data_IF_690252365111
#
_entry.id   IF_690252365111
#
_cell.length_a   1.000
_cell.length_b   1.000
_cell.length_c   1.000
_cell.angle_alpha   90.00
_cell.angle_beta   90.00
_cell.angle_gamma   90.00
#
_symmetry.space_group_name_H-M   'P 1'
#
loop_
_entity.id
_entity.type
_entity.pdbx_description
1 polymer ?
#
# COMPACT_ATOMS: atom_id res chain seq x y z
N UNK A 1 -20.63 -4.48 47.52
CA UNK A 1 -19.00 -4.94 47.39
C UNK A 1 -19.45 -5.19 46.13
N UNK A 2 -18.63 -4.71 45.23
CA UNK A 2 -18.98 -5.40 43.62
C UNK A 2 -16.97 -4.99 42.98
N UNK A 3 -16.15 -5.82 43.48
CA UNK A 3 -14.45 -6.04 43.12
C UNK A 3 -14.71 -5.64 41.37
N UNK A 4 -14.67 -4.81 40.96
CA UNK A 4 -14.32 -4.33 39.52
C UNK A 4 -12.43 -5.13 39.10
N UNK A 5 -12.50 -6.08 38.20
CA UNK A 5 -11.51 -6.80 37.64
C UNK A 5 -11.30 -6.10 36.26
N UNK A 6 -10.11 -5.58 36.31
CA UNK A 6 -9.80 -4.74 34.72
C UNK A 6 -8.38 -6.14 34.65
N UNK A 7 -9.14 -5.46 32.87
CA UNK A 7 -7.96 -6.22 32.43
C UNK A 7 -6.03 -5.84 32.12
N UNK A 8 -5.86 -7.50 31.67
CA UNK A 8 -4.21 -7.15 32.21
C UNK A 8 -3.58 -6.55 31.04
N UNK A 9 -2.44 -6.07 31.43
CA UNK A 9 -1.63 -5.50 29.89
C UNK A 9 -0.60 -6.94 29.48
N UNK A 10 -0.79 -6.89 28.33
CA UNK A 10 0.29 -7.94 27.94
C UNK A 10 1.64 -7.06 27.36
N UNK A 11 2.74 -7.82 27.96
CA UNK A 11 4.35 -7.88 27.91
C UNK A 11 4.84 -6.75 27.02
N UNK A 12 5.96 -6.27 27.37
CA UNK A 12 7.10 -5.72 25.92
C UNK A 12 7.52 -6.62 25.31
N UNK A 13 7.83 -6.78 24.32
CA UNK A 13 8.49 -7.52 23.31
C UNK A 13 10.04 -6.37 23.19
N UNK A 14 11.02 -7.20 23.29
CA UNK A 14 12.52 -6.76 22.80
C UNK A 14 12.98 -6.34 21.43
N UNK A 15 13.34 -5.30 21.49
CA UNK A 15 13.60 -4.70 19.99
C UNK A 15 14.82 -5.72 19.59
N UNK A 16 14.33 -6.80 18.26
CA UNK A 16 15.83 -7.16 17.36
C UNK A 16 16.30 -6.52 16.18
N UNK A 17 17.05 -5.70 16.49
CA UNK A 17 17.34 -5.07 15.04
C UNK A 17 17.73 -5.64 13.91
N UNK A 18 16.88 -4.93 12.84
CA UNK A 18 17.06 -5.89 11.34
C UNK A 18 18.67 -5.88 10.61
N UNK A 19 18.44 -6.91 9.71
CA UNK A 19 19.34 -6.94 8.91
C UNK A 19 18.56 -6.92 7.50
N UNK A 20 19.19 -6.08 6.56
CA UNK A 20 17.78 -6.00 5.43
C UNK A 20 18.82 -6.59 4.54
N UNK A 21 17.75 -7.42 3.40
CA UNK A 21 18.08 -8.01 2.33
C UNK A 21 18.06 -6.68 1.25
N UNK A 22 19.01 -6.31 0.48
CA UNK A 22 19.10 -5.46 -0.45
C UNK A 22 18.95 -6.64 -1.61
N UNK A 23 18.40 -5.89 -2.82
CA UNK A 23 17.75 -7.24 -3.62
C UNK A 23 18.92 -5.65 -4.88
N UNK A 24 19.95 -6.39 -5.38
CA UNK A 24 20.52 -5.35 -7.04
C UNK A 24 20.56 -6.58 -7.98
N UNK A 25 19.72 -6.27 -8.60
CA UNK A 25 19.71 -6.26 -10.21
C UNK A 25 20.98 -5.73 -11.21
N UNK A 26 21.75 -6.60 -11.35
CA UNK A 26 22.85 -6.31 -12.60
C UNK A 26 22.89 -7.08 -13.56
N UNK A 27 22.62 -6.30 -14.99
CA UNK A 27 22.19 -6.90 -16.42
C UNK A 27 24.29 -6.15 -16.56
N UNK A 28 25.50 -7.24 -16.94
CA UNK A 28 26.24 -6.87 -17.81
C UNK A 28 26.56 -7.93 -18.37
N UNK A 29 26.90 -8.31 -19.68
CA UNK A 29 27.44 -7.75 -21.12
C UNK A 29 28.39 -8.62 -21.17
N UNK A 30 28.46 -9.20 -22.26
CA UNK A 30 29.13 -10.86 -23.14
C UNK A 30 30.65 -9.36 -23.44
N UNK A 31 31.35 -10.15 -23.09
CA UNK A 31 32.72 -10.13 -23.47
C UNK A 31 33.82 -11.65 -23.81
N UNK A 32 33.79 -11.56 -25.23
CA UNK A 32 34.89 -13.13 -25.83
C UNK A 32 36.36 -12.79 -24.80
N UNK A 33 36.94 -14.05 -25.12
CA UNK A 33 38.13 -14.01 -24.91
C UNK A 33 39.10 -15.73 -25.76
N UNK A 34 39.17 -15.56 -26.97
CA UNK A 34 40.27 -16.70 -27.69
C UNK A 34 41.17 -16.81 -27.20
N UNK A 35 41.41 -17.89 -26.88
CA UNK A 35 42.57 -18.65 -26.65
C UNK A 35 42.59 -19.79 -27.35
N UNK A 36 43.64 -19.73 -28.69
CA UNK A 36 43.89 -21.31 -29.42
C UNK A 36 45.16 -21.55 -28.61
N UNK A 37 45.68 -23.07 -29.59
CA UNK A 37 46.38 -24.08 -29.18
C UNK A 37 46.85 -24.25 -28.06
N UNK A 38 46.77 -26.26 -28.09
CA UNK A 38 47.70 -27.17 -28.85
C UNK A 38 47.23 -28.74 -28.89
N UNK A 39 47.30 -29.06 -29.90
CA UNK A 39 47.43 -30.73 -29.65
C UNK A 39 47.89 -31.37 -29.05
N UNK A 40 47.66 -32.62 -28.20
CA UNK A 40 48.40 -33.92 -28.32
C UNK A 40 47.20 -34.79 -27.92
N UNK A 41 47.21 -35.67 -28.61
CA UNK A 41 46.67 -37.12 -28.69
C UNK A 41 46.91 -38.30 -27.53
N UNK A 42 45.32 -38.86 -26.75
CA UNK A 42 45.55 -39.76 -26.60
C UNK A 42 43.97 -40.78 -26.53
N UNK A 43 43.50 -41.72 -27.49
CA UNK A 43 42.72 -43.11 -27.18
C UNK A 43 40.96 -42.35 -27.47
N UNK A 44 40.40 -43.07 -28.05
CA UNK A 44 38.90 -42.86 -28.29
C UNK A 44 38.57 -44.54 -27.76
N UNK A 45 38.69 -45.08 -26.37
CA UNK A 45 37.82 -45.96 -26.08
C UNK A 45 37.24 -46.21 -24.26
N UNK A 46 36.07 -44.93 -24.50
CA UNK A 46 35.24 -44.98 -23.34
C UNK A 46 33.60 -44.64 -24.28
N UNK A 47 33.25 -45.12 -24.56
CA UNK A 47 31.88 -45.51 -25.31
C UNK A 47 31.28 -45.40 -24.42
N UNK A 48 30.01 -45.47 -24.00
CA UNK A 48 28.91 -45.52 -22.75
C UNK A 48 29.25 -45.20 -21.72
N UNK A 49 29.25 -43.93 -21.25
CA UNK A 49 28.52 -43.23 -19.76
C UNK A 49 27.63 -43.01 -20.32
N UNK A 50 26.34 -43.79 -19.96
CA UNK A 50 25.22 -43.56 -19.90
C UNK A 50 24.42 -42.46 -19.63
N UNK A 51 23.74 -41.57 -20.37
CA UNK A 51 22.88 -40.83 -20.62
C UNK A 51 21.77 -40.68 -19.71
N UNK A 52 21.79 -41.01 -18.37
CA UNK A 52 21.09 -40.72 -17.26
C UNK A 52 20.54 -39.53 -17.63
N UNK A 53 19.69 -39.02 -18.16
CA UNK A 53 18.80 -38.17 -17.88
C UNK A 53 18.32 -38.52 -17.04
N UNK A 54 18.55 -38.79 -15.31
CA UNK A 54 17.72 -38.14 -14.40
C UNK A 54 17.26 -36.88 -14.68
N UNK A 55 15.43 -37.44 -14.63
CA UNK A 55 14.31 -36.11 -14.70
C UNK A 55 14.74 -35.49 -13.60
N UNK A 56 15.66 -35.04 -12.97
CA UNK A 56 15.50 -34.41 -11.60
C UNK A 56 14.47 -33.28 -11.55
N UNK A 57 12.98 -34.31 -11.21
CA UNK A 57 11.81 -33.61 -11.52
C UNK A 57 12.36 -32.30 -10.66
N UNK A 58 11.52 -31.29 -11.30
CA UNK A 58 11.55 -29.59 -10.70
C UNK A 58 11.04 -29.29 -8.94
N UNK A 59 10.46 -30.35 -8.25
CA UNK A 59 9.14 -30.65 -7.68
C UNK A 59 9.50 -31.28 -6.29
N UNK A 60 11.27 -31.12 -6.05
CA UNK A 60 11.37 -31.42 -5.10
C UNK A 60 10.46 -30.32 -3.74
N UNK A 61 9.03 -30.91 -3.63
CA UNK A 61 8.45 -29.91 -2.68
C UNK A 61 8.52 -29.61 -1.37
N UNK A 62 8.65 -29.00 -0.44
CA UNK A 62 8.55 -28.61 0.93
C UNK A 62 7.35 -28.93 1.90
N UNK A 63 6.29 -29.54 1.07
CA UNK A 63 5.18 -30.24 1.77
C UNK A 63 4.89 -31.64 2.02
N UNK A 64 4.60 -31.81 2.65
CA UNK A 64 4.75 -33.28 3.53
C UNK A 64 2.99 -33.92 2.69
N UNK A 65 3.57 -35.23 1.83
CA UNK A 65 2.49 -35.90 1.27
C UNK A 65 1.56 -36.87 1.89
N UNK A 66 2.61 -37.72 2.60
CA UNK A 66 2.16 -38.55 3.50
C UNK A 66 0.48 -38.38 4.18
N UNK A 67 -0.49 -39.53 3.66
CA UNK A 67 -1.83 -39.61 4.38
C UNK A 67 -1.62 -39.71 6.27
N UNK A 68 -2.61 -39.08 6.45
CA UNK A 68 -2.04 -38.34 7.90
C UNK A 68 -1.09 -37.20 7.99
N UNK A 69 -0.53 -36.42 6.83
CA UNK A 69 -0.17 -35.18 7.30
C UNK A 69 -1.00 -33.92 7.46
N UNK A 70 -1.76 -33.91 8.13
CA UNK A 70 -2.79 -33.33 7.60
C UNK A 70 -3.22 -31.67 8.34
N UNK A 71 -2.77 -32.18 9.53
CA UNK A 71 -2.02 -31.42 10.72
C UNK A 71 -0.95 -30.39 10.85
N UNK A 72 -0.30 -30.96 10.30
CA UNK A 72 0.88 -30.20 9.64
C UNK A 72 0.93 -29.35 8.62
N UNK A 73 0.02 -29.63 7.59
CA UNK A 73 -0.32 -29.06 6.27
C UNK A 73 -1.43 -27.83 6.58
N UNK A 74 -1.87 -27.82 8.10
CA UNK A 74 -3.27 -27.08 8.38
C UNK A 74 -2.45 -25.73 8.93
N UNK A 75 -1.39 -26.47 10.06
CA UNK A 75 -0.62 -25.29 10.39
C UNK A 75 0.56 -24.52 9.67
N UNK A 76 0.99 -24.99 8.45
CA UNK A 76 1.62 -24.54 7.74
C UNK A 76 1.14 -23.45 6.84
N UNK A 77 -0.62 -23.83 6.66
CA UNK A 77 -1.33 -23.27 5.54
C UNK A 77 -1.23 -21.39 6.98
N UNK A 78 -1.80 -21.94 7.87
CA UNK A 78 -2.09 -20.82 9.01
C UNK A 78 -1.25 -20.18 8.89
N UNK A 79 0.15 -20.08 9.21
CA UNK A 79 1.35 -19.41 8.76
C UNK A 79 1.87 -18.78 7.91
N UNK A 80 1.76 -19.63 6.62
CA UNK A 80 2.04 -18.96 5.89
C UNK A 80 0.74 -17.30 5.28
N UNK A 81 -0.16 -18.18 5.63
CA UNK A 81 -1.76 -17.36 5.65
C UNK A 81 -1.30 -15.45 6.04
N UNK A 82 -0.71 -15.35 7.26
CA UNK A 82 0.17 -14.17 8.46
C UNK A 82 1.10 -13.51 7.50
N UNK A 83 1.83 -14.31 6.05
CA UNK A 83 2.41 -13.65 5.06
C UNK A 83 1.53 -12.61 3.84
N UNK A 84 0.15 -13.31 3.87
CA UNK A 84 -0.58 -12.10 2.96
C UNK A 84 -1.23 -10.81 3.72
N UNK A 85 -0.65 -10.13 2.92
CA UNK A 85 -0.99 -8.38 3.35
C UNK A 85 -2.30 -7.99 3.64
N UNK A 86 -3.08 -8.59 2.69
CA UNK A 86 -4.53 -8.23 3.20
C UNK A 86 -5.61 -9.51 3.92
N UNK A 87 -4.73 -10.54 4.25
CA UNK A 87 -5.19 -10.93 5.70
C UNK A 87 -4.53 -10.53 6.72
N UNK A 88 -3.04 -10.12 6.92
CA UNK A 88 -2.75 -9.31 8.37
C UNK A 88 -3.53 -8.20 8.16
N UNK A 89 -4.01 -7.56 7.22
CA UNK A 89 -4.49 -6.03 7.57
C UNK A 89 -5.85 -6.16 7.92
N UNK A 90 -6.55 -7.29 7.44
CA UNK A 90 -8.42 -7.82 7.94
C UNK A 90 -7.87 -8.04 9.30
N UNK A 91 -7.22 -8.73 9.68
CA UNK A 91 -7.20 -9.75 10.90
C UNK A 91 -7.10 -8.74 12.50
N UNK A 92 -5.47 -7.61 11.86
CA UNK A 92 -5.17 -6.79 13.09
C UNK A 92 -6.09 -5.70 13.40
N UNK A 93 -7.04 -5.54 13.00
CA UNK A 93 -8.33 -4.14 12.64
C UNK A 93 -7.52 -3.26 12.66
N UNK A 94 -6.59 -2.84 11.41
CA UNK A 94 -6.17 -1.58 11.18
C UNK A 94 -6.84 -0.27 10.48
N UNK A 95 -7.69 -1.47 9.91
CA UNK A 95 -9.05 -0.09 9.41
C UNK A 95 -9.83 0.84 10.59
N UNK A 96 -9.94 0.60 11.11
CA UNK A 96 -10.09 1.14 12.48
C UNK A 96 -9.52 2.39 13.29
N UNK A 97 -8.09 2.42 12.96
CA UNK A 97 -7.02 3.42 13.07
C UNK A 97 -7.06 3.75 12.08
N UNK A 98 -7.76 3.96 11.18
CA UNK A 98 -7.46 5.06 10.02
C UNK A 98 -8.92 6.26 10.13
N UNK A 99 -8.64 7.46 9.48
CA UNK A 99 -9.56 8.68 9.64
C UNK A 99 -10.80 8.57 9.60
N UNK A 100 -10.38 7.31 8.03
CA UNK A 100 -12.56 7.41 7.69
C UNK A 100 -12.97 5.69 8.49
N UNK A 101 -12.22 5.01 9.27
CA UNK A 101 -12.88 4.06 10.10
C UNK A 101 -13.62 2.96 9.45
N UNK A 102 -13.05 2.41 8.43
CA UNK A 102 -13.68 1.92 7.50
C UNK A 102 -15.03 2.72 6.53
N UNK A 103 -15.33 3.76 6.68
CA UNK A 103 -16.13 4.45 6.02
C UNK A 103 -16.02 4.85 4.55
N UNK A 104 -16.94 4.85 3.20
CA UNK A 104 -16.26 5.09 1.88
C UNK A 104 -16.14 6.36 2.03
N UNK A 105 -16.92 7.73 2.78
CA UNK A 105 -17.03 9.40 3.00
C UNK A 105 -17.01 9.83 4.52
N UNK A 106 -16.30 11.10 4.71
CA UNK A 106 -16.53 11.33 6.35
C UNK A 106 -16.95 13.02 5.63
N UNK A 107 -17.69 13.66 6.56
CA UNK A 107 -18.12 15.01 6.59
C UNK A 107 -17.01 15.40 7.51
N UNK A 108 -16.56 16.79 7.14
CA UNK A 108 -15.76 17.70 7.96
C UNK A 108 -16.68 18.88 7.40
N UNK A 109 -14.97 19.63 8.57
CA UNK A 109 -15.13 21.62 8.75
C UNK A 109 -13.86 21.80 8.11
N UNK A 110 -13.90 22.85 6.82
CA UNK A 110 -12.53 23.14 6.22
C UNK A 110 -11.66 24.05 7.46
N UNK A 111 -10.40 24.21 7.46
CA UNK A 111 -9.65 24.94 8.53
C UNK A 111 -9.35 25.74 8.05
N UNK A 112 -8.46 25.57 6.67
CA UNK A 112 -7.52 26.13 6.52
C UNK A 112 -6.98 25.47 4.73
N UNK A 113 -6.75 26.92 3.58
CA UNK A 113 -6.58 26.60 2.43
C UNK A 113 -5.08 26.47 2.61
N UNK A 114 -4.57 25.23 1.51
CA UNK A 114 -2.95 25.09 1.94
C UNK A 114 -3.14 24.61 0.30
N UNK A 115 -1.55 25.75 -0.31
CA UNK A 115 -0.62 24.43 -1.71
C UNK A 115 0.34 23.81 -1.08
N UNK A 116 0.26 23.02 -1.68
CA UNK A 116 1.27 21.99 -1.65
C UNK A 116 1.41 21.97 -3.18
N UNK A 117 3.18 21.85 -2.62
CA UNK A 117 4.17 21.61 -3.77
C UNK A 117 3.66 19.95 -4.27
N UNK A 118 4.22 19.85 -5.76
CA UNK A 118 4.16 18.54 -6.37
C UNK A 118 5.26 18.05 -6.51
N UNK A 119 5.72 16.88 -6.37
CA UNK A 119 6.97 15.91 -6.53
C UNK A 119 7.36 16.15 -7.57
N UNK A 120 8.85 16.51 -7.92
CA UNK A 120 9.43 16.34 -9.07
C UNK A 120 9.32 14.79 -9.67
N UNK A 121 9.47 15.07 -10.88
CA UNK A 121 9.76 15.91 -12.04
C UNK A 121 8.98 17.41 -12.17
N UNK A 122 7.63 17.34 -11.53
CA UNK A 122 7.03 18.34 -12.18
C UNK A 122 6.66 19.60 -11.34
N UNK A 123 6.77 21.09 -11.63
CA UNK A 123 6.39 22.07 -11.41
C UNK A 123 5.58 22.50 -11.08
N UNK A 124 4.37 22.30 -9.85
CA UNK A 124 3.10 22.87 -9.38
C UNK A 124 2.32 23.14 -8.22
N UNK A 125 1.85 24.06 -8.03
CA UNK A 125 1.15 24.03 -7.10
C UNK A 125 -0.18 23.53 -7.25
N UNK A 126 -0.74 22.42 -5.98
CA UNK A 126 -1.97 21.58 -6.00
C UNK A 126 -2.46 22.11 -5.04
N UNK A 127 -3.64 23.12 -5.36
CA UNK A 127 -4.79 23.70 -4.22
C UNK A 127 -5.57 22.31 -3.51
N UNK A 128 -4.94 22.39 -2.18
CA UNK A 128 -5.78 21.65 -1.16
C UNK A 128 -6.65 22.10 0.23
N UNK A 129 -7.04 21.72 1.13
CA UNK A 129 -7.79 22.20 2.01
C UNK A 129 -7.21 21.15 3.56
N UNK A 130 -6.94 22.04 4.47
CA UNK A 130 -7.34 21.17 6.01
C UNK A 130 -8.76 21.09 6.22
N UNK A 131 -8.97 19.64 6.58
CA UNK A 131 -10.39 19.65 7.03
C UNK A 131 -10.06 18.73 8.45
N UNK A 132 -11.05 18.83 9.18
CA UNK A 132 -11.18 18.74 10.51
C UNK A 132 -12.27 17.82 10.41
N UNK A 133 -12.56 16.52 10.38
CA UNK A 133 -13.73 15.31 10.72
C UNK A 133 -14.32 15.27 11.69
N UNK A 134 -15.65 15.44 11.52
CA UNK A 134 -16.63 15.96 12.51
C UNK A 134 -16.50 14.35 13.67
N UNK A 135 -16.86 13.30 12.59
CA UNK A 135 -16.72 12.23 13.26
C UNK A 135 -15.52 11.66 14.50
N UNK A 136 -14.25 12.16 13.90
CA UNK A 136 -13.60 11.88 14.83
C UNK A 136 -12.10 12.71 15.18
N UNK A 137 -12.89 14.09 15.07
CA UNK A 137 -11.95 15.55 15.23
C UNK A 137 -10.55 15.31 14.46
N UNK A 138 -10.27 14.67 13.65
CA UNK A 138 -9.20 13.94 13.49
C UNK A 138 -8.52 15.10 12.03
N UNK A 139 -7.41 15.87 12.15
CA UNK A 139 -7.16 16.70 11.01
C UNK A 139 -6.33 15.75 9.71
N UNK A 140 -7.27 16.51 8.31
CA UNK A 140 -6.87 15.74 7.04
C UNK A 140 -6.71 16.32 6.17
N UNK A 141 -5.81 16.69 5.15
CA UNK A 141 -5.26 16.83 3.97
C UNK A 141 -6.56 16.43 3.03
N UNK A 142 -6.94 17.18 2.46
CA UNK A 142 -7.80 17.17 1.14
C UNK A 142 -7.50 17.69 -0.07
N UNK A 143 -7.62 17.16 -1.16
CA UNK A 143 -7.51 17.99 -2.30
C UNK A 143 -9.04 18.32 -3.17
N UNK A 144 -8.72 19.80 -3.57
CA UNK A 144 -9.53 20.31 -4.57
C UNK A 144 -9.57 19.94 -6.27
N UNK A 145 -10.61 18.93 -6.62
CA UNK A 145 -9.98 19.09 -7.77
C UNK A 145 -10.82 19.66 -8.71
N UNK A 146 -10.47 20.25 -9.94
CA UNK A 146 -10.49 21.04 -10.81
C UNK A 146 -9.94 22.15 -10.59
N UNK A 147 -10.02 23.47 -11.59
CA UNK A 147 -9.47 24.56 -11.53
C UNK A 147 -10.16 25.35 -10.89
N UNK A 148 -10.00 26.58 -10.43
CA UNK A 148 -10.95 27.77 -9.67
C UNK A 148 -11.49 27.40 -8.48
N UNK A 149 -11.71 26.21 -8.41
CA UNK A 149 -12.61 25.44 -7.33
C UNK A 149 -12.11 25.97 -5.65
N UNK A 150 -10.96 26.49 -5.80
CA UNK A 150 -10.69 26.87 -3.93
C UNK A 150 -11.44 28.38 -4.02
N UNK A 151 -11.87 29.21 -4.80
CA UNK A 151 -13.03 30.36 -4.60
C UNK A 151 -13.81 29.70 -3.73
N UNK A 152 -14.71 28.64 -4.31
CA UNK A 152 -16.12 28.43 -3.86
C UNK A 152 -16.20 27.66 -2.37
N UNK A 153 -14.76 27.28 -1.63
CA UNK A 153 -14.46 27.14 -0.50
C UNK A 153 -14.16 28.01 0.45
N UNK A 154 -14.65 27.60 1.38
CA UNK A 154 -14.43 29.29 2.63
C UNK A 154 -14.28 28.17 3.95
N UNK A 155 -13.38 28.95 4.52
CA UNK A 155 -12.97 28.47 6.28
C UNK A 155 -14.29 28.43 6.79
N UNK A 156 -14.22 27.51 7.61
CA UNK A 156 -15.33 26.79 8.05
C UNK A 156 -16.57 26.42 7.85
N UNK A 157 -16.68 26.01 6.12
CA UNK A 157 -17.64 25.34 5.36
C UNK A 157 -17.57 24.34 5.78
N UNK A 158 -18.69 22.79 5.56
CA UNK A 158 -19.27 21.82 5.76
C UNK A 158 -18.98 21.14 4.37
N UNK A 159 -17.09 19.65 4.31
CA UNK A 159 -17.15 19.27 2.86
C UNK A 159 -17.22 18.16 2.98
N UNK A 160 -18.01 17.78 2.08
CA UNK A 160 -18.25 15.98 1.99
C UNK A 160 -16.83 15.38 1.47
N UNK A 161 -16.17 14.16 1.91
CA UNK A 161 -14.81 14.06 1.73
C UNK A 161 -14.61 12.42 1.09
N UNK A 162 -13.98 12.21 0.08
CA UNK A 162 -13.90 10.49 -0.01
C UNK A 162 -12.54 10.79 -0.43
N UNK A 163 -12.06 9.40 -0.27
CA UNK A 163 -10.84 8.35 -0.49
C UNK A 163 -10.42 8.81 -2.27
N UNK A 164 -9.18 8.60 -2.56
CA UNK A 164 -8.47 8.89 -4.10
C UNK A 164 -8.68 7.89 -4.64
N UNK A 165 -9.38 6.56 -4.43
CA UNK A 165 -9.44 5.63 -4.74
C UNK A 165 -7.90 4.68 -4.80
N UNK A 166 -6.97 4.67 -4.11
CA UNK A 166 -5.54 4.12 -4.15
C UNK A 166 -5.30 3.20 -2.55
N UNK A 167 -6.45 2.32 -2.39
CA UNK A 167 -7.34 1.67 -0.66
C UNK A 167 -5.66 2.06 0.25
N UNK A 168 -5.95 3.40 0.10
CA UNK A 168 -5.36 4.35 1.56
C UNK A 168 -3.85 4.82 1.18
N UNK A 169 -3.64 5.36 0.33
CA UNK A 169 -2.52 5.82 -0.31
C UNK A 169 -2.53 7.06 -1.15
N UNK A 170 -1.55 7.90 -1.16
CA UNK A 170 -1.76 8.83 -1.77
C UNK A 170 -1.37 8.67 -3.63
N UNK A 171 -2.14 9.76 -4.01
CA UNK A 171 -1.84 9.72 -5.40
C UNK A 171 -1.94 11.09 -6.19
N UNK A 172 -1.18 10.24 -7.72
CA UNK A 172 -0.05 11.21 -8.58
C UNK A 172 1.03 11.92 -7.78
N UNK A 173 1.28 12.93 -8.22
CA UNK A 173 2.54 13.59 -7.70
C UNK A 173 2.35 14.69 -6.70
N UNK A 174 1.11 14.48 -5.63
CA UNK A 174 0.70 15.09 -4.66
C UNK A 174 1.35 14.44 -3.40
N UNK A 175 2.22 15.01 -2.53
CA UNK A 175 2.84 14.70 -1.28
C UNK A 175 1.47 14.79 -0.24
N UNK A 176 1.78 13.45 1.00
CA UNK A 176 1.01 13.67 1.58
C UNK A 176 -0.87 13.45 1.51
N UNK A 177 -1.51 13.61 0.53
CA UNK A 177 -2.83 13.43 0.24
C UNK A 177 -3.65 12.34 -0.29
N UNK A 178 -4.71 11.88 0.48
CA UNK A 178 -4.98 10.65 0.62
C UNK A 178 -6.61 11.17 0.11
N UNK A 179 -6.91 12.14 0.37
CA UNK A 179 -8.54 12.40 0.12
C UNK A 179 -8.66 13.34 -0.64
N UNK A 180 -9.88 13.50 -1.49
CA UNK A 180 -10.31 14.51 -1.86
C UNK A 180 -11.89 15.01 -1.66
N UNK A 181 -11.94 16.18 -1.91
CA UNK A 181 -13.42 16.98 -1.63
C UNK A 181 -14.05 16.71 -2.86
N UNK A 182 -15.41 16.31 -2.63
CA UNK A 182 -16.20 15.83 -3.32
C UNK A 182 -17.84 17.07 -3.68
N UNK A 183 -18.24 17.55 -2.28
CA UNK A 183 -19.15 18.36 -1.88
C UNK A 183 -18.81 19.94 -1.10
N UNK A 184 -19.24 20.59 -1.08
CA UNK A 184 -19.01 21.33 -0.23
C UNK A 184 -20.80 22.12 0.09
N UNK A 185 -21.20 22.69 1.41
CA UNK A 185 -22.36 22.84 2.11
C UNK A 185 -23.77 21.95 1.48
N UNK A 186 -23.25 21.05 0.99
CA UNK A 186 -24.69 19.80 0.42
C UNK A 186 -24.74 19.62 -1.13
N UNK A 187 -23.75 20.64 -2.08
CA UNK A 187 -23.87 20.70 -2.85
C UNK A 187 -22.65 20.02 -3.79
N UNK A 188 -22.43 19.17 -5.02
CA UNK A 188 -21.60 18.66 -5.56
C UNK A 188 -20.20 20.11 -5.96
N UNK A 189 -19.00 19.65 -6.00
CA UNK A 189 -18.19 21.08 -6.34
C UNK A 189 -18.54 20.62 -8.54
N UNK A 190 -18.89 19.40 -8.89
CA UNK A 190 -18.24 19.56 -10.08
C UNK A 190 -19.94 20.31 -10.48
N UNK A 191 -20.88 20.19 -9.97
CA UNK A 191 -21.93 21.38 -10.00
C UNK A 191 -21.81 22.91 -10.25
N UNK A 192 -21.34 23.01 -9.31
CA UNK A 192 -20.96 24.50 -8.77
C UNK A 192 -19.62 24.94 -9.99
N UNK A 193 -18.70 23.84 -10.58
CA UNK A 193 -17.54 24.10 -11.11
C UNK A 193 -18.66 24.40 -12.83
N UNK A 194 -19.42 23.73 -12.84
CA UNK A 194 -20.68 23.36 -14.24
C UNK A 194 -21.66 24.69 -14.01
N UNK A 195 -21.57 25.14 -12.97
CA UNK A 195 -22.97 26.25 -13.18
C UNK A 195 -23.94 26.00 -12.77
N UNK A 196 -24.15 24.71 -12.79
CA UNK A 196 -25.63 23.70 -12.59
C UNK A 196 -26.41 24.58 -11.25
N UNK A 197 -25.77 24.66 -10.57
CA UNK A 197 -26.20 25.24 -8.88
C UNK A 197 -25.19 25.94 -8.54
N UNK A 198 -25.61 27.38 -7.90
CA UNK A 198 -25.26 27.81 -7.00
C UNK A 198 -24.69 27.66 -5.17
N UNK A 199 -24.27 28.28 -4.86
CA UNK A 199 -23.50 27.76 -3.45
C UNK A 199 -24.64 28.31 -2.70
N UNK A 200 -25.77 27.38 -1.72
CA UNK A 200 -26.42 27.88 -1.14
C UNK A 200 -25.91 29.13 -0.10
N UNK A 201 -26.72 30.19 0.16
CA UNK A 201 -25.95 31.28 1.05
C UNK A 201 -26.25 30.70 2.63
N UNK A 202 -26.02 30.76 3.47
CA UNK A 202 -26.37 30.72 4.64
C UNK A 202 -26.88 32.46 5.24
#
# INVERSE_FOLDING_TARGET
MLLKLGPRCPAQKRVRQGLGFCSVSGKHSVAEQQLHLSSSQTNPLAVVAVAAVAAASPFAMGKTRGMGAGRKLKTHRRNQRWADKSYKKSHLGNEWKKPFAGSSHAKGIVLEKIGIEAKQPNSAIRKCARVQLIKNGKKIAAFVPNDGCLNYIEENDEVLIAGFGRKGHAVGDIPGVRFKVVKVSGVSLIALFKEKKEKPRS
#
